data_IF_805879074968
#
_entry.id   IF_805879074968
#
_cell.length_a   1.000
_cell.length_b   1.000
_cell.length_c   1.000
_cell.angle_alpha   90.00
_cell.angle_beta   90.00
_cell.angle_gamma   90.00
#
_symmetry.space_group_name_H-M   'P 1'
#
loop_
_entity.id
_entity.type
_entity.pdbx_description
1 polymer ?
#
# COMPACT_ATOMS: atom_id res chain seq x y z
N UNK A 1 -9.66 -10.21 25.71
CA UNK A 1 -11.60 -10.27 26.19
C UNK A 1 -12.59 -10.23 25.09
N UNK A 2 -13.43 -10.86 24.72
CA UNK A 2 -14.45 -10.76 23.49
C UNK A 2 -15.45 -9.62 24.47
N UNK A 3 -15.53 -9.34 25.09
CA UNK A 3 -15.89 -8.06 26.33
C UNK A 3 -15.37 -6.95 25.93
N UNK A 4 -14.11 -6.74 26.51
CA UNK A 4 -13.37 -5.20 25.43
C UNK A 4 -13.72 -5.07 24.00
N UNK A 5 -13.78 -5.64 23.13
CA UNK A 5 -14.14 -5.55 21.91
C UNK A 5 -15.41 -5.28 21.87
N UNK A 6 -16.44 -5.49 22.63
CA UNK A 6 -18.18 -5.34 22.54
C UNK A 6 -18.25 -3.65 23.00
N UNK A 7 -17.22 -3.56 24.17
CA UNK A 7 -17.34 -2.21 24.42
C UNK A 7 -16.66 -1.03 24.36
N UNK A 8 -15.44 -1.31 23.47
CA UNK A 8 -14.73 -0.17 23.58
C UNK A 8 -14.41 0.00 21.64
N UNK A 9 -14.70 -1.33 20.88
CA UNK A 9 -14.05 -0.92 19.29
C UNK A 9 -15.66 -0.42 18.75
N UNK A 10 -15.17 -0.13 17.58
CA UNK A 10 -16.03 0.87 16.67
C UNK A 10 -16.53 -0.15 15.79
N UNK A 11 -17.85 -0.19 15.27
CA UNK A 11 -18.26 -1.23 14.73
C UNK A 11 -17.44 -1.52 13.09
N UNK A 12 -16.45 -2.71 13.00
CA UNK A 12 -16.14 -2.82 11.99
C UNK A 12 -16.69 -3.44 10.68
N UNK A 13 -16.73 -2.77 9.79
CA UNK A 13 -17.37 -3.07 8.51
C UNK A 13 -16.65 -3.88 7.44
N UNK A 14 -15.47 -4.08 7.79
CA UNK A 14 -13.79 -5.00 7.23
C UNK A 14 -14.92 -6.78 7.61
N UNK A 15 -15.14 -7.38 6.88
CA UNK A 15 -15.38 -8.51 6.74
C UNK A 15 -14.05 -10.02 7.31
N UNK A 16 -14.83 -10.42 8.35
CA UNK A 16 -13.66 -11.00 8.94
C UNK A 16 -12.95 -11.85 7.99
N UNK A 17 -11.65 -11.81 8.05
CA UNK A 17 -11.14 -13.24 6.81
C UNK A 17 -11.65 -14.31 7.56
N UNK A 18 -11.63 -15.22 6.23
CA UNK A 18 -11.98 -16.82 6.27
C UNK A 18 -10.64 -17.59 6.03
N UNK A 19 -9.88 -17.11 5.66
CA UNK A 19 -8.51 -17.85 5.19
C UNK A 19 -7.45 -16.74 5.68
N UNK A 20 -6.20 -16.92 4.87
CA UNK A 20 -4.74 -16.73 4.64
C UNK A 20 -4.81 -15.26 3.96
N UNK A 21 -5.10 -13.85 4.86
CA UNK A 21 -4.51 -12.93 3.70
C UNK A 21 -3.73 -12.32 3.03
N UNK A 22 -3.16 -12.46 1.90
CA UNK A 22 -2.19 -11.65 1.25
C UNK A 22 -1.90 -10.48 1.69
N UNK A 23 -0.55 -9.89 1.71
CA UNK A 23 -0.68 -8.56 1.91
C UNK A 23 -1.32 -7.30 1.34
N UNK A 24 -1.37 -7.63 0.24
CA UNK A 24 -2.16 -6.38 -0.63
C UNK A 24 -3.44 -6.68 -0.02
N UNK A 25 -4.02 -7.58 0.63
CA UNK A 25 -5.72 -7.09 1.22
C UNK A 25 -5.66 -6.73 2.50
N UNK A 26 -4.82 -7.32 3.46
CA UNK A 26 -4.36 -6.27 4.16
C UNK A 26 -4.16 -4.50 4.37
N UNK A 27 -3.33 -3.90 2.89
CA UNK A 27 -3.43 -2.62 2.85
C UNK A 27 -4.32 -1.97 2.29
N UNK A 28 -5.45 -2.96 1.44
CA UNK A 28 -6.62 -2.30 0.85
C UNK A 28 -7.78 -2.26 2.26
N UNK A 29 -7.63 -3.44 3.23
CA UNK A 29 -8.80 -2.98 4.33
C UNK A 29 -8.01 -1.88 5.32
N UNK A 30 -6.79 -1.77 5.56
CA UNK A 30 -6.18 -1.30 6.54
C UNK A 30 -5.40 -0.20 6.24
N UNK A 31 -4.58 0.07 5.00
CA UNK A 31 -3.88 0.92 4.57
C UNK A 31 -2.14 0.87 5.06
N UNK A 32 -1.21 1.61 4.63
CA UNK A 32 -0.11 1.33 4.57
C UNK A 32 0.79 1.04 5.97
N UNK A 33 0.34 1.65 7.21
CA UNK A 33 0.88 1.29 8.60
C UNK A 33 0.73 0.46 9.31
N UNK A 34 -0.94 -0.11 9.49
CA UNK A 34 -1.03 -1.33 9.79
C UNK A 34 -0.44 -2.89 9.37
N UNK A 35 -0.82 -2.24 7.98
CA UNK A 35 0.01 -4.03 6.80
C UNK A 35 1.29 -3.85 7.39
N UNK A 36 2.49 -2.80 7.15
CA UNK A 36 3.18 -2.85 7.59
C UNK A 36 3.89 -3.46 9.27
N UNK A 37 2.79 -3.26 10.62
CA UNK A 37 2.89 -3.56 11.54
C UNK A 37 2.70 -4.92 11.73
N UNK A 38 1.16 -5.43 10.90
CA UNK A 38 1.00 -6.78 10.58
C UNK A 38 2.37 -7.98 10.47
N UNK A 39 2.93 -7.40 8.97
CA UNK A 39 3.80 -8.38 8.43
C UNK A 39 5.02 -8.47 9.41
N UNK A 40 5.32 -7.84 10.51
CA UNK A 40 6.31 -7.74 11.73
C UNK A 40 6.03 -8.82 12.92
N UNK A 41 4.45 -9.50 13.17
CA UNK A 41 4.24 -9.74 14.05
C UNK A 41 4.60 -11.05 14.23
N UNK A 42 4.94 -11.57 15.34
CA UNK A 42 5.56 -13.39 15.39
C UNK A 42 3.45 -13.64 15.67
N UNK A 43 3.33 -15.33 15.23
CA UNK A 43 2.05 -15.45 14.98
C UNK A 43 1.82 -16.19 17.18
N UNK A 44 0.78 -15.25 17.29
CA UNK A 44 0.25 -15.29 18.19
C UNK A 44 0.75 -14.12 19.21
N UNK A 45 1.08 -13.03 18.27
CA UNK A 45 1.82 -11.80 18.83
C UNK A 45 0.77 -10.64 18.83
N UNK A 46 0.60 -9.54 20.05
CA UNK A 46 -0.93 -8.37 20.03
C UNK A 46 0.01 -7.07 19.11
N UNK A 47 0.24 -6.46 18.72
CA UNK A 47 0.84 -5.10 18.41
C UNK A 47 0.50 -4.19 19.62
N UNK A 48 1.38 -3.40 19.55
CA UNK A 48 0.80 -2.05 20.33
C UNK A 48 -0.74 -1.38 19.64
N UNK A 49 -1.06 -0.51 19.83
CA UNK A 49 -2.33 0.92 18.91
C UNK A 49 -1.44 1.05 17.54
N UNK A 50 -1.48 1.19 16.77
CA UNK A 50 -1.24 1.91 15.25
C UNK A 50 -2.21 2.81 14.73
N UNK A 51 -1.61 3.93 14.17
CA UNK A 51 -2.01 4.72 13.95
C UNK A 51 -2.43 4.27 12.48
N UNK A 52 -3.64 4.55 11.58
CA UNK A 52 -4.22 4.14 10.24
C UNK A 52 -5.26 5.08 9.48
N UNK A 53 -4.65 5.74 8.86
CA UNK A 53 -5.40 7.08 8.46
C UNK A 53 -6.37 7.52 9.66
N UNK A 54 -7.41 8.01 9.76
CA UNK A 54 -8.55 8.50 10.89
C UNK A 54 -8.76 7.71 12.02
N UNK A 55 -8.40 6.38 12.11
CA UNK A 55 -8.67 5.57 13.15
C UNK A 55 -7.00 5.27 13.70
N UNK A 56 -7.18 4.04 14.77
CA UNK A 56 -6.48 3.14 15.20
C UNK A 56 -6.37 2.11 15.50
N UNK A 57 -5.62 0.74 15.35
CA UNK A 57 -6.20 -0.45 15.08
C UNK A 57 -4.83 -1.17 15.95
N UNK A 58 -5.39 -1.96 16.89
CA UNK A 58 -4.50 -3.20 17.24
C UNK A 58 -4.89 -4.50 16.66
N UNK A 59 -4.01 -4.87 16.45
CA UNK A 59 -3.51 -6.35 15.19
C UNK A 59 -3.10 -7.49 16.14
N UNK A 60 -4.02 -9.05 16.14
CA UNK A 60 -3.70 -9.58 16.75
C UNK A 60 -2.98 -11.10 15.61
N UNK A 61 -1.63 -11.65 15.63
CA UNK A 61 -1.08 -12.11 14.74
C UNK A 61 -1.77 -13.72 14.82
N UNK A 62 -2.87 -14.55 13.98
CA UNK A 62 -3.04 -15.74 14.40
C UNK A 62 -2.01 -16.62 14.12
N UNK A 63 -1.56 -16.42 12.90
CA UNK A 63 -0.87 -17.45 12.03
C UNK A 63 0.12 -16.40 11.07
N UNK A 64 0.85 -16.99 10.76
CA UNK A 64 1.76 -16.46 9.45
C UNK A 64 2.49 -17.42 8.48
N UNK A 65 1.88 -17.11 7.70
CA UNK A 65 3.09 -17.90 5.80
C UNK A 65 4.23 -17.17 5.68
N UNK A 66 5.34 -17.47 5.66
CA UNK A 66 5.92 -16.67 4.56
C UNK A 66 6.26 -17.11 3.26
N UNK A 67 5.78 -16.14 2.53
CA UNK A 67 6.07 -16.15 1.05
C UNK A 67 7.52 -17.16 0.86
N UNK A 68 7.35 -17.55 -0.53
CA UNK A 68 8.42 -18.10 -0.94
C UNK A 68 9.10 -16.98 -2.12
N UNK A 69 10.15 -16.81 -1.45
CA UNK A 69 11.28 -15.49 -2.09
C UNK A 69 12.18 -16.71 -3.06
N UNK A 70 11.53 -16.51 -4.33
CA UNK A 70 12.62 -16.99 -5.31
C UNK A 70 13.71 -16.68 -5.63
N UNK A 71 14.91 -17.13 -5.78
CA UNK A 71 16.13 -17.03 -5.95
C UNK A 71 16.29 -15.82 -7.40
N UNK A 72 17.07 -14.53 -7.33
CA UNK A 72 17.52 -14.01 -7.96
C UNK A 72 17.59 -14.50 -9.50
N UNK A 73 18.16 -15.79 -9.52
CA UNK A 73 18.34 -16.31 -11.66
C UNK A 73 16.87 -16.52 -11.38
N UNK A 74 15.69 -16.82 -11.27
CA UNK A 74 14.66 -17.21 -11.00
C UNK A 74 13.70 -15.92 -11.84
N UNK A 75 13.88 -15.06 -11.16
CA UNK A 75 13.23 -14.16 -11.62
C UNK A 75 14.17 -13.03 -12.15
N UNK A 76 15.18 -13.20 -12.42
CA UNK A 76 16.01 -11.88 -13.21
C UNK A 76 15.17 -11.30 -14.49
N UNK A 77 14.91 -11.80 -15.32
CA UNK A 77 14.69 -11.26 -16.54
C UNK A 77 13.03 -10.47 -16.05
N UNK A 78 12.00 -10.28 -14.70
CA UNK A 78 11.14 -9.79 -14.52
C UNK A 78 11.75 -9.05 -14.17
N UNK A 79 12.66 -8.68 -12.77
CA UNK A 79 13.29 -7.66 -12.22
C UNK A 79 14.16 -6.55 -13.40
N UNK A 80 14.46 -7.20 -14.14
CA UNK A 80 15.36 -6.56 -15.39
C UNK A 80 14.11 -5.69 -16.15
N UNK A 81 13.43 -6.47 -16.78
CA UNK A 81 11.87 -5.33 -17.23
C UNK A 81 11.45 -4.80 -16.55
N UNK A 82 11.00 -4.62 -15.05
CA UNK A 82 10.67 -3.54 -14.31
C UNK A 82 11.57 -2.69 -14.05
N UNK A 83 12.68 -2.57 -13.94
CA UNK A 83 13.90 -1.58 -14.04
C UNK A 83 13.75 -0.74 -14.91
N UNK A 84 13.89 -1.76 -16.38
CA UNK A 84 14.15 -1.05 -17.84
C UNK A 84 12.93 -0.10 -17.19
N UNK A 85 11.51 -0.52 -17.19
CA UNK A 85 10.20 0.50 -17.82
C UNK A 85 10.06 1.16 -16.76
N UNK A 86 10.75 1.42 -15.07
CA UNK A 86 10.89 2.37 -14.32
C UNK A 86 12.04 3.51 -15.12
N UNK A 87 12.96 2.61 -15.59
CA UNK A 87 14.50 3.88 -15.99
C UNK A 87 13.48 4.84 -17.22
N UNK A 88 12.47 3.95 -17.62
CA UNK A 88 12.10 4.83 -19.15
C UNK A 88 10.73 5.61 -18.30
N UNK A 89 10.05 5.38 -17.55
CA UNK A 89 9.22 6.25 -17.04
C UNK A 89 10.09 7.26 -16.21
N UNK A 90 10.68 7.10 -15.28
CA UNK A 90 11.62 8.48 -14.88
C UNK A 90 12.50 9.64 -15.77
N UNK A 91 12.94 8.22 -17.34
CA UNK A 91 13.52 9.27 -18.09
C UNK A 91 12.34 10.62 -19.17
N UNK A 92 11.21 10.25 -19.17
CA UNK A 92 9.68 10.50 -20.23
C UNK A 92 9.75 11.42 -18.87
N UNK A 93 9.41 11.72 -17.75
CA UNK A 93 9.11 12.83 -16.20
C UNK A 93 10.50 13.65 -16.64
N UNK A 94 11.97 13.44 -16.46
CA UNK A 94 12.33 14.32 -16.32
C UNK A 94 12.75 15.28 -17.85
N UNK A 95 12.57 14.26 -18.70
CA UNK A 95 12.27 15.39 -20.30
C UNK A 95 10.85 15.92 -20.46
N UNK A 96 10.20 15.93 -19.81
CA UNK A 96 8.84 16.69 -19.84
C UNK A 96 9.02 18.13 -18.97
N UNK A 97 9.50 17.49 -17.82
CA UNK A 97 9.34 18.69 -16.70
C UNK A 97 11.06 19.52 -17.17
N UNK A 98 12.01 19.57 -18.41
CA UNK A 98 12.64 20.29 -18.39
C UNK A 98 11.87 20.60 -19.57
N UNK A 99 11.45 20.89 -20.27
CA UNK A 99 10.58 21.05 -21.58
C UNK A 99 9.91 21.85 -21.40
N UNK A 100 8.94 21.34 -19.78
CA UNK A 100 7.89 23.05 -18.78
C UNK A 100 8.79 23.92 -18.66
N UNK A 101 10.06 23.33 -18.13
CA UNK A 101 11.02 25.20 -17.78
C UNK A 101 11.73 25.35 -19.09
N UNK A 102 11.94 25.41 -19.91
CA UNK A 102 12.61 25.86 -21.23
C UNK A 102 11.67 26.29 -21.95
N UNK A 103 9.83 25.73 -22.07
CA UNK A 103 9.13 26.35 -22.94
C UNK A 103 7.78 27.17 -22.10
N UNK A 104 7.17 28.23 -22.55
CA UNK A 104 6.10 29.00 -22.27
C UNK A 104 4.55 27.84 -22.35
N UNK A 105 4.71 27.37 -21.36
CA UNK A 105 3.41 26.52 -20.94
C UNK A 105 2.50 27.66 -20.81
N UNK A 106 1.66 27.99 -21.23
CA UNK A 106 0.19 28.85 -21.02
C UNK A 106 -0.88 27.79 -20.72
N UNK A 107 -1.71 27.45 -19.99
CA UNK A 107 -2.57 26.57 -19.53
C UNK A 107 -3.98 27.31 -19.64
N UNK A 108 -4.68 27.65 -20.51
CA UNK A 108 -5.88 28.01 -20.61
C UNK A 108 -6.63 27.41 -19.21
N UNK A 109 -7.68 28.15 -18.20
CA UNK A 109 -8.39 27.07 -17.66
C UNK A 109 -9.53 26.68 -18.44
N UNK A 110 -10.27 25.63 -17.74
CA UNK A 110 -11.13 24.73 -18.48
C UNK A 110 -12.23 25.14 -18.02
N UNK A 111 -12.87 26.55 -19.06
CA UNK A 111 -13.84 27.03 -19.01
C UNK A 111 -14.13 27.98 -19.97
N UNK A 112 -13.47 28.14 -20.68
CA UNK A 112 -14.06 29.84 -21.71
C UNK A 112 -13.84 29.15 -23.12
N UNK A 113 -14.60 28.66 -23.54
CA UNK A 113 -14.65 28.40 -25.49
C UNK A 113 -16.22 28.72 -25.69
N UNK A 114 -16.31 30.14 -25.95
CA UNK A 114 -17.77 30.13 -26.74
C UNK A 114 -18.40 31.74 -26.08
N UNK A 115 -18.46 33.23 -26.83
CA UNK A 115 -19.13 34.05 -26.30
C UNK A 115 -18.55 34.71 -27.96
#
# INVERSE_FOLDING_TARGET
>A
PADVRAALADPSIIPFPQGMLPPAKIREYLGPSPTRAALRLEPGAISDPIRGGSAYYVLRMVDAQPGIQPPLSEVEKEVRTEMQRRAGDTALRSYLDDLRERGTVRLSPPGEAGG
#
